data_IF_516368248552
#
_entry.id   IF_516368248552
#
_cell.length_a   1.000
_cell.length_b   1.000
_cell.length_c   1.000
_cell.angle_alpha   90.00
_cell.angle_beta   90.00
_cell.angle_gamma   90.00
#
_symmetry.space_group_name_H-M   'P 1'
#
loop_
_entity.id
_entity.type
_entity.pdbx_description
1 polymer ?
#
# COMPACT_ATOMS: atom_id res chain seq x y z
N UNK A 1 -0.93 -3.77 -17.56
CA UNK A 1 0.15 -3.61 -16.44
C UNK A 1 1.38 -4.06 -16.41
N UNK A 2 2.20 -3.75 -15.12
CA UNK A 2 3.45 -3.96 -15.43
C UNK A 2 3.78 -4.28 -13.71
N UNK A 3 4.57 -5.55 -13.40
CA UNK A 3 5.22 -6.07 -12.13
C UNK A 3 6.15 -5.75 -12.04
N UNK A 4 6.96 -5.55 -10.91
CA UNK A 4 8.48 -5.01 -10.83
C UNK A 4 8.71 -6.01 -9.65
N UNK A 5 9.30 -6.57 -9.66
CA UNK A 5 10.25 -7.39 -8.44
C UNK A 5 11.48 -6.16 -8.18
N UNK A 6 11.19 -6.46 -6.51
CA UNK A 6 11.75 -5.29 -5.53
C UNK A 6 12.55 -5.95 -4.31
N UNK A 7 13.85 -5.81 -4.49
CA UNK A 7 14.66 -6.40 -3.05
C UNK A 7 15.17 -5.00 -2.00
N UNK A 8 15.25 -5.03 -1.06
CA UNK A 8 16.24 -3.99 -0.16
C UNK A 8 17.46 -4.17 0.07
N UNK A 9 18.40 -3.77 -0.25
CA UNK A 9 19.97 -3.84 -0.19
C UNK A 9 19.74 -3.50 0.80
N UNK A 10 19.03 -2.43 1.71
CA UNK A 10 19.26 -1.99 2.90
C UNK A 10 18.23 -1.65 3.74
N UNK A 11 18.32 -1.31 5.00
CA UNK A 11 16.83 -0.67 5.64
C UNK A 11 16.35 0.55 5.19
N UNK A 12 15.21 0.17 5.67
CA UNK A 12 14.34 1.44 4.69
C UNK A 12 13.25 2.33 5.75
N UNK A 13 13.09 3.25 5.53
CA UNK A 13 11.38 3.64 6.41
C UNK A 13 10.21 3.07 5.65
N UNK A 14 9.53 2.98 6.22
CA UNK A 14 8.39 2.29 5.32
C UNK A 14 7.93 2.79 4.15
N UNK A 15 7.90 1.52 3.54
CA UNK A 15 7.51 2.31 1.97
C UNK A 15 6.12 2.24 1.17
N UNK A 16 5.12 2.96 0.93
CA UNK A 16 3.96 2.61 0.39
C UNK A 16 3.85 3.53 -0.80
N UNK A 17 2.75 3.03 -1.68
CA UNK A 17 2.80 3.73 -2.93
C UNK A 17 3.09 5.77 -3.36
N UNK A 18 2.66 6.08 -2.06
CA UNK A 18 2.84 7.47 -2.30
C UNK A 18 4.28 8.06 -1.96
N UNK A 19 5.04 7.15 -1.54
CA UNK A 19 6.60 6.90 -1.81
C UNK A 19 7.35 6.78 -2.76
N UNK A 20 6.65 5.20 -3.02
CA UNK A 20 7.10 5.09 -4.85
C UNK A 20 6.55 6.06 -5.78
N UNK A 21 5.74 6.57 -5.78
CA UNK A 21 5.15 7.40 -7.15
C UNK A 21 5.67 8.74 -7.11
N UNK A 22 6.58 8.90 -5.51
CA UNK A 22 6.94 10.48 -5.42
C UNK A 22 8.68 10.12 -6.17
N UNK A 23 9.06 9.01 -5.45
CA UNK A 23 10.85 8.50 -6.54
C UNK A 23 10.63 8.09 -7.67
N UNK A 24 9.73 7.87 -8.09
CA UNK A 24 9.54 7.64 -9.27
C UNK A 24 9.35 8.78 -10.64
N UNK A 25 8.10 10.06 -9.66
CA UNK A 25 8.11 10.98 -10.07
C UNK A 25 9.54 11.80 -10.26
N UNK A 26 10.56 11.88 -9.30
CA UNK A 26 11.84 12.67 -9.04
C UNK A 26 12.46 11.80 -10.10
N UNK A 27 12.95 10.73 -10.47
CA UNK A 27 13.92 9.94 -11.25
C UNK A 27 13.09 9.98 -12.83
N UNK A 28 11.78 10.42 -13.35
CA UNK A 28 11.33 10.93 -14.37
C UNK A 28 11.54 12.19 -14.76
N UNK A 29 12.00 12.68 -13.88
CA UNK A 29 12.17 14.38 -13.67
C UNK A 29 13.77 15.10 -14.21
N UNK A 30 14.43 13.59 -14.11
CA UNK A 30 15.77 13.71 -13.81
C UNK A 30 16.05 13.07 -15.32
N UNK A 31 15.42 12.16 -16.13
CA UNK A 31 16.06 11.59 -17.11
C UNK A 31 15.10 12.12 -18.27
N UNK A 32 14.03 13.42 -17.93
CA UNK A 32 12.76 13.24 -19.09
C UNK A 32 12.16 14.67 -18.83
N UNK A 33 13.19 15.69 -18.07
CA UNK A 33 12.30 17.26 -18.50
C UNK A 33 11.52 17.74 -18.57
N UNK A 34 11.73 17.57 -19.78
CA UNK A 34 10.83 17.97 -21.02
C UNK A 34 9.26 17.19 -21.30
N UNK A 35 9.34 16.34 -20.56
CA UNK A 35 8.30 15.13 -20.79
C UNK A 35 7.52 15.21 -19.07
N UNK A 36 7.61 15.60 -18.40
CA UNK A 36 7.68 15.53 -16.73
C UNK A 36 6.08 16.23 -16.89
N UNK A 37 5.68 17.23 -17.69
CA UNK A 37 3.98 17.43 -17.66
C UNK A 37 3.18 16.42 -18.31
N UNK A 38 3.63 15.88 -19.30
CA UNK A 38 2.59 14.61 -19.91
C UNK A 38 2.66 13.25 -18.39
N UNK A 39 3.91 13.40 -17.85
CA UNK A 39 3.57 12.18 -16.97
C UNK A 39 2.75 12.69 -15.66
N UNK A 40 2.80 13.92 -15.22
CA UNK A 40 1.91 14.24 -14.50
C UNK A 40 0.73 13.96 -14.46
N UNK A 41 0.20 14.87 -16.06
CA UNK A 41 -1.12 14.99 -16.78
C UNK A 41 -1.62 13.16 -16.54
N UNK A 42 -1.13 12.49 -17.17
CA UNK A 42 -1.55 11.07 -16.86
C UNK A 42 -1.80 10.25 -15.65
N UNK A 43 -0.92 10.86 -14.80
CA UNK A 43 -1.14 10.51 -13.36
C UNK A 43 -2.52 11.37 -12.99
N UNK A 44 -2.74 12.58 -13.35
CA UNK A 44 -4.01 13.57 -12.82
C UNK A 44 -5.37 13.00 -13.67
N UNK A 45 -5.09 12.17 -14.53
CA UNK A 45 -6.06 11.65 -15.53
C UNK A 45 -6.62 10.33 -14.95
N UNK A 46 -5.51 9.72 -14.07
CA UNK A 46 -5.79 8.78 -12.93
C UNK A 46 -5.02 7.18 -14.34
N UNK A 47 -4.57 8.03 -15.14
CA UNK A 47 -3.70 6.49 -15.81
C UNK A 47 -2.66 6.54 -15.61
N UNK A 48 -2.14 6.46 -14.77
CA UNK A 48 -0.68 6.40 -14.44
C UNK A 48 -1.11 6.23 -12.73
N UNK A 49 -0.91 4.37 -11.71
CA UNK A 49 -1.22 4.31 -10.60
C UNK A 49 0.38 3.22 -10.16
N UNK A 50 0.29 3.69 -8.82
CA UNK A 50 1.43 2.56 -8.40
C UNK A 50 1.17 1.99 -6.72
N UNK A 51 1.22 0.65 -6.75
CA UNK A 51 0.63 -0.12 -5.80
C UNK A 51 1.67 -0.14 -4.21
N UNK A 52 1.25 -0.56 -3.00
CA UNK A 52 2.31 -1.05 -1.98
C UNK A 52 2.98 -1.68 -2.96
N UNK A 53 4.01 -1.94 -1.70
CA UNK A 53 4.89 -2.95 -1.97
C UNK A 53 4.29 -4.27 -1.36
N UNK A 54 4.17 -5.08 -1.68
CA UNK A 54 3.69 -6.36 -0.77
C UNK A 54 4.59 -7.61 -1.08
N UNK A 55 4.72 -8.78 -0.57
CA UNK A 55 5.62 -9.79 0.11
C UNK A 55 5.68 -10.88 -1.35
N UNK A 56 6.55 -11.79 -1.86
CA UNK A 56 6.62 -12.89 -2.79
C UNK A 56 7.10 -13.73 -1.58
N UNK A 57 6.44 -15.20 -1.51
CA UNK A 57 6.49 -16.04 -1.11
C UNK A 57 7.34 -17.37 -2.18
N UNK A 58 8.67 -17.34 -1.95
CA UNK A 58 8.85 -18.56 -3.09
C UNK A 58 8.48 -17.91 -4.27
N UNK A 59 7.59 -18.37 -5.03
CA UNK A 59 7.14 -17.87 -6.20
C UNK A 59 5.92 -17.26 -6.41
N UNK A 60 5.10 -17.05 -5.19
CA UNK A 60 3.83 -16.99 -5.09
C UNK A 60 3.68 -15.47 -4.18
N UNK A 61 3.06 -14.54 -5.27
CA UNK A 61 2.86 -13.18 -4.82
C UNK A 61 1.64 -12.95 -3.79
N UNK A 62 1.75 -12.20 -2.67
CA UNK A 62 0.80 -12.25 -1.47
C UNK A 62 0.53 -10.98 -1.88
N UNK A 63 -1.00 -11.04 -1.19
CA UNK A 63 -2.15 -9.65 -1.33
C UNK A 63 -2.44 -9.62 0.35
N UNK A 64 -2.36 -8.07 0.20
CA UNK A 64 -2.78 -7.55 1.64
C UNK A 64 -4.33 -8.42 2.24
N UNK A 65 -4.33 -8.57 3.22
CA UNK A 65 -5.76 -9.34 4.28
C UNK A 65 -6.81 -8.48 4.05
N UNK A 66 -7.67 -8.55 3.45
CA UNK A 66 -9.10 -8.09 3.09
C UNK A 66 -9.72 -6.83 4.34
N UNK A 67 -9.89 -6.06 4.42
CA UNK A 67 -10.32 -5.05 5.62
C UNK A 67 -11.91 -5.84 5.97
N UNK A 68 -12.12 -6.80 6.06
CA UNK A 68 -13.66 -7.25 6.37
C UNK A 68 -13.04 -7.61 7.92
N UNK A 69 -14.14 -6.98 8.25
CA UNK A 69 -14.39 -7.48 10.01
C UNK A 69 -15.17 -9.00 10.41
N UNK A 70 -14.97 -9.62 11.20
CA UNK A 70 -15.53 -10.88 11.84
C UNK A 70 -16.56 -10.21 12.00
N UNK A 71 -17.41 -10.16 11.64
CA UNK A 71 -19.12 -9.86 12.42
C UNK A 71 -19.62 -11.28 12.69
N UNK A 72 -18.99 -12.17 13.75
CA UNK A 72 -19.90 -13.28 14.22
C UNK A 72 -20.83 -12.98 14.77
N UNK A 73 -22.02 -13.27 13.64
CA UNK A 73 -23.12 -13.36 14.03
C UNK A 73 -23.67 -14.31 14.87
N UNK A 74 -24.09 -13.87 16.30
CA UNK A 74 -24.21 -15.60 17.16
C UNK A 74 -23.14 -16.38 17.73
N UNK A 75 -22.00 -16.04 18.25
CA UNK A 75 -21.65 -16.82 18.53
C UNK A 75 -21.34 -16.71 20.17
N UNK A 76 -21.27 -18.21 20.88
CA UNK A 76 -20.61 -17.56 22.40
C UNK A 76 -19.89 -17.13 22.62
N UNK A 77 -19.69 -16.81 24.17
CA UNK A 77 -18.51 -16.02 24.03
C UNK A 77 -17.08 -16.89 23.79
N UNK A 78 -16.87 -18.36 24.32
CA UNK A 78 -15.50 -18.81 23.78
C UNK A 78 -15.54 -18.81 22.37
N UNK A 79 -16.47 -18.62 21.20
CA UNK A 79 -15.94 -18.64 20.21
C UNK A 79 -15.34 -17.15 19.69
N UNK A 80 -16.00 -16.08 20.11
CA UNK A 80 -15.68 -14.97 20.15
C UNK A 80 -14.09 -14.90 20.97
N UNK A 81 -13.89 -15.32 22.21
CA UNK A 81 -12.11 -15.29 22.33
C UNK A 81 -11.23 -16.12 21.14
N UNK A 82 -11.85 -16.95 20.79
CA UNK A 82 -11.47 -18.02 19.96
C UNK A 82 -10.71 -16.89 18.27
N UNK A 83 -12.04 -16.60 18.13
CA UNK A 83 -11.47 -15.64 16.63
C UNK A 83 -11.19 -14.82 16.61
N UNK A 84 -10.66 -13.70 18.42
CA UNK A 84 -9.70 -12.94 18.70
C UNK A 84 -8.54 -13.75 18.66
N UNK A 85 -8.22 -14.78 19.31
CA UNK A 85 -7.00 -15.31 19.28
C UNK A 85 -6.86 -15.81 17.70
N UNK A 86 -7.28 -16.09 16.96
CA UNK A 86 -6.99 -16.77 15.58
C UNK A 86 -6.76 -15.17 14.78
N UNK A 87 -7.14 -14.36 14.89
CA UNK A 87 -7.49 -13.06 14.43
C UNK A 87 -5.82 -12.05 14.83
N UNK A 88 -5.14 -12.45 15.81
CA UNK A 88 -3.76 -12.42 16.41
C UNK A 88 -2.61 -13.06 15.30
N UNK A 89 -2.91 -14.15 14.93
CA UNK A 89 -2.17 -15.11 14.21
C UNK A 89 -2.33 -15.27 12.74
N UNK A 90 -3.22 -14.41 12.56
CA UNK A 90 -3.18 -14.54 10.64
C UNK A 90 -2.26 -13.45 10.31
N UNK A 91 -1.89 -14.19 9.07
CA UNK A 91 -0.71 -13.40 8.18
C UNK A 91 -1.53 -11.97 8.08
N UNK A 92 -0.58 -11.01 7.69
CA UNK A 92 -1.14 -9.73 6.85
C UNK A 92 -1.02 -9.55 5.90
N UNK A 93 -0.62 -10.96 5.32
CA UNK A 93 -0.50 -11.15 3.24
C UNK A 93 -1.02 -12.80 3.36
N UNK A 94 -2.02 -12.50 2.49
CA UNK A 94 -2.17 -14.02 1.86
C UNK A 94 -2.41 -13.98 -0.01
N UNK A 95 -2.21 -15.54 0.07
CA UNK A 95 -2.12 -16.09 -1.94
C UNK A 95 -3.57 -15.58 -2.05
N UNK A 96 -3.64 -15.60 -3.15
CA UNK A 96 -4.88 -15.16 -4.09
C UNK A 96 -5.85 -15.88 -4.34
N UNK A 97 -5.81 -17.39 -3.91
CA UNK A 97 -6.87 -18.71 -3.71
C UNK A 97 -7.32 -18.33 -2.36
N UNK A 98 -6.53 -17.98 -1.46
CA UNK A 98 -7.07 -17.59 -0.28
C UNK A 98 -8.21 -16.12 0.37
N UNK A 99 -7.68 -15.12 -0.91
CA UNK A 99 -8.15 -14.15 -0.96
C UNK A 99 -9.38 -14.52 -1.86
N UNK A 100 -9.42 -15.16 -2.34
CA UNK A 100 -11.12 -15.37 -3.60
C UNK A 100 -12.15 -15.80 -2.31
N UNK A 101 -11.64 -16.59 -1.59
CA UNK A 101 -12.68 -17.90 -0.66
C UNK A 101 -12.73 -16.67 0.35
N UNK A 102 -12.24 -15.87 0.95
CA UNK A 102 -12.72 -15.19 1.80
C UNK A 102 -13.28 -13.96 0.95
N UNK A 103 -13.46 -13.42 -0.22
CA UNK A 103 -14.35 -12.25 -0.57
C UNK A 103 -15.55 -12.87 -1.03
N UNK A 104 -15.52 -14.31 -1.77
CA UNK A 104 -16.86 -15.30 -1.89
C UNK A 104 -17.63 -15.42 -0.63
N UNK A 105 -16.94 -15.77 0.74
CA UNK A 105 -17.62 -16.02 1.97
C UNK A 105 -18.57 -14.91 2.43
N UNK A 106 -17.37 -13.61 1.92
CA UNK A 106 -18.38 -12.68 2.13
C UNK A 106 -19.41 -11.63 1.28
N UNK A 107 -19.73 -12.39 0.31
CA UNK A 107 -21.04 -12.24 -0.46
C UNK A 107 -21.65 -13.24 -0.11
N UNK A 108 -21.34 -14.32 0.08
CA UNK A 108 -22.55 -15.23 0.50
C UNK A 108 -22.88 -15.10 1.74
N UNK A 109 -22.53 -14.08 2.55
CA UNK A 109 -22.71 -14.19 3.87
C UNK A 109 -23.67 -11.94 3.77
N UNK A 110 -24.10 -11.92 2.52
CA UNK A 110 -25.19 -10.53 2.47
C UNK A 110 -24.33 -9.72 2.78
N UNK A 111 -22.65 -9.62 2.47
CA UNK A 111 -22.01 -8.46 2.92
C UNK A 111 -21.97 -8.16 4.38
N UNK A 112 -22.02 -9.08 5.26
CA UNK A 112 -22.19 -8.75 6.48
C UNK A 112 -20.77 -9.30 7.38
N UNK A 113 -20.02 -9.99 7.05
CA UNK A 113 -18.94 -10.75 7.73
C UNK A 113 -18.66 -11.81 6.93
N UNK A 114 -17.35 -12.08 7.21
CA UNK A 114 -16.88 -13.39 7.39
C UNK A 114 -16.90 -14.53 7.96
N UNK A 115 -16.96 -15.88 7.89
CA UNK A 115 -16.93 -17.17 8.68
C UNK A 115 -15.48 -18.14 8.27
N UNK A 116 -14.96 -17.38 9.16
CA UNK A 116 -13.30 -17.85 8.66
C UNK A 116 -13.41 -19.51 9.04
N UNK A 117 -14.02 -19.97 9.90
CA UNK A 117 -14.16 -21.76 10.36
C UNK A 117 -14.58 -22.29 9.10
N UNK A 118 -15.26 -21.81 8.09
CA UNK A 118 -15.55 -22.11 7.03
C UNK A 118 -13.97 -22.22 5.47
N UNK A 119 -13.65 -21.21 5.80
CA UNK A 119 -12.62 -20.77 5.02
C UNK A 119 -10.99 -21.61 5.23
N UNK A 120 -11.02 -21.82 6.56
CA UNK A 120 -9.87 -22.33 7.22
C UNK A 120 -10.08 -24.04 7.53
N UNK A 121 -10.00 -24.81 6.75
CA UNK A 121 -10.14 -26.41 6.72
C UNK A 121 -8.96 -26.95 7.96
N UNK A 122 -7.70 -26.06 8.13
CA UNK A 122 -6.42 -26.62 8.71
C UNK A 122 -6.17 -25.16 9.67
N UNK A 123 -5.38 -25.15 10.46
CA UNK A 123 -4.41 -23.96 11.03
C UNK A 123 -4.47 -22.86 10.28
N UNK A 124 -4.68 -21.53 10.42
CA UNK A 124 -4.22 -20.32 9.94
C UNK A 124 -2.85 -20.36 9.41
N UNK A 125 -2.63 -19.68 8.04
CA UNK A 125 -1.30 -20.00 7.75
C UNK A 125 -0.12 -18.96 8.67
N UNK A 126 1.49 -20.21 8.80
CA UNK A 126 1.85 -19.09 9.91
C UNK A 126 2.02 -17.89 9.28
N UNK A 127 2.35 -17.07 10.48
CA UNK A 127 2.83 -15.49 10.34
C UNK A 127 4.31 -15.15 9.82
N UNK A 128 4.51 -15.35 8.84
CA UNK A 128 5.82 -14.57 7.96
C UNK A 128 5.92 -12.91 8.00
N UNK A 129 6.91 -12.77 8.85
CA UNK A 129 6.54 -11.15 8.56
C UNK A 129 7.65 -11.05 7.41
N UNK A 130 7.03 -9.94 6.50
CA UNK A 130 7.56 -9.38 5.33
C UNK A 130 8.79 -8.27 6.13
N UNK A 131 8.33 -7.18 7.26
CA UNK A 131 8.87 -6.54 7.52
C UNK A 131 9.08 -6.52 8.84
N UNK A 132 10.55 -6.30 9.20
CA UNK A 132 11.25 -6.44 10.72
C UNK A 132 11.76 -5.34 10.85
N UNK A 133 11.35 -4.64 12.02
CA UNK A 133 11.30 -3.47 12.73
C UNK A 133 13.17 -3.32 13.13
N UNK A 134 14.04 -2.85 12.68
CA UNK A 134 15.27 -2.33 12.65
C UNK A 134 16.06 -1.90 14.28
N UNK A 135 16.52 -1.85 15.30
CA UNK A 135 16.70 -1.51 15.86
C UNK A 135 18.24 -1.20 15.78
N UNK A 136 18.63 -0.06 15.24
CA UNK A 136 19.83 0.79 14.85
C UNK A 136 20.25 1.36 16.44
N UNK A 137 21.34 1.38 17.14
CA UNK A 137 21.56 2.34 17.79
C UNK A 137 21.31 3.65 17.64
N UNK A 138 20.55 4.07 17.61
CA UNK A 138 20.35 5.75 16.89
C UNK A 138 21.78 6.22 17.37
N UNK A 139 22.07 7.55 16.68
CA UNK A 139 22.32 8.29 16.84
C UNK A 139 21.29 9.00 17.73
N UNK A 140 21.62 9.46 18.69
CA UNK A 140 20.67 10.32 19.26
C UNK A 140 20.86 11.59 18.81
N UNK A 141 20.88 12.50 17.93
CA UNK A 141 21.01 14.19 18.10
C UNK A 141 20.29 14.77 19.22
N UNK A 142 20.87 14.99 20.16
CA UNK A 142 20.85 15.44 20.98
C UNK A 142 20.71 17.17 19.94
N UNK A 143 19.33 17.42 19.97
CA UNK A 143 19.30 19.10 19.90
C UNK A 143 19.88 19.60 21.03
N UNK A 144 20.13 20.86 20.84
CA UNK A 144 20.84 21.75 22.58
C UNK A 144 19.41 21.92 23.14
N UNK A 145 19.76 21.09 24.89
CA UNK A 145 18.53 21.52 25.11
C UNK A 145 18.35 23.21 25.68
N UNK A 146 17.08 23.71 25.53
CA UNK A 146 15.99 25.16 25.26
C UNK A 146 15.82 25.61 26.62
N UNK A 147 16.24 25.88 27.73
CA UNK A 147 15.74 26.38 29.03
C UNK A 147 14.75 28.06 28.26
N UNK A 148 13.49 26.90 28.87
CA UNK A 148 12.29 27.74 28.32
C UNK A 148 11.41 27.54 29.94
N UNK A 149 10.63 28.50 30.55
CA UNK A 149 9.84 28.59 31.69
C UNK A 149 10.43 28.25 33.01
N UNK A 150 11.67 28.26 32.78
CA UNK A 150 12.49 27.45 34.32
C UNK A 150 12.90 26.29 34.41
N UNK A 151 12.56 25.70 33.29
CA UNK A 151 13.17 24.31 32.86
C UNK A 151 13.78 24.08 31.52
N UNK A 152 14.72 22.98 31.91
CA UNK A 152 15.19 22.39 30.16
C UNK A 152 14.30 21.70 29.60
N UNK A 153 13.58 21.74 28.49
CA UNK A 153 13.12 21.18 27.90
C UNK A 153 14.12 20.35 26.74
N UNK A 154 13.88 19.12 26.58
CA UNK A 154 14.52 18.48 25.60
C UNK A 154 13.62 18.15 24.53
N UNK A 155 13.53 18.33 23.22
CA UNK A 155 13.15 17.84 21.81
C UNK A 155 13.42 16.53 22.20
N UNK A 156 12.02 15.65 22.21
CA UNK A 156 12.10 14.66 22.00
C UNK A 156 12.39 13.91 20.06
N UNK A 157 13.78 13.68 19.84
CA UNK A 157 14.23 13.06 18.72
C UNK A 157 13.38 12.23 18.09
N UNK A 158 12.31 12.29 17.31
CA UNK A 158 11.41 11.22 16.54
C UNK A 158 12.79 10.60 16.01
N UNK A 159 12.94 9.27 16.72
CA UNK A 159 13.72 8.37 15.60
C UNK A 159 12.93 7.47 14.79
N UNK A 160 12.98 7.76 13.92
CA UNK A 160 12.16 6.99 12.47
C UNK A 160 12.42 6.01 12.43
N UNK A 161 11.47 4.90 12.69
CA UNK A 161 12.07 3.63 12.33
C UNK A 161 12.24 3.09 11.11
N UNK A 162 12.87 2.32 11.35
CA UNK A 162 13.89 1.85 10.40
C UNK A 162 13.70 0.14 10.02
N UNK A 163 13.49 -0.24 9.16
CA UNK A 163 12.86 -1.74 8.41
C UNK A 163 13.55 -2.23 7.63
N UNK A 164 13.78 -3.64 7.52
CA UNK A 164 14.51 -4.93 6.87
C UNK A 164 13.14 -5.41 6.33
N UNK A 165 12.74 -5.10 4.47
CA UNK A 165 12.02 -6.12 3.83
C UNK A 165 12.83 -7.38 3.24
N UNK A 166 11.80 -8.28 3.04
CA UNK A 166 12.13 -9.50 2.55
C UNK A 166 11.72 -8.71 0.74
N UNK A 167 11.74 -10.40 0.27
CA UNK A 167 11.43 -9.83 -1.12
C UNK A 167 9.97 -9.63 -1.48
N UNK A 168 10.08 -8.29 -2.73
CA UNK A 168 8.59 -8.07 -2.72
C UNK A 168 8.34 -7.82 -3.99
N UNK A 169 7.32 -7.58 -4.30
CA UNK A 169 6.90 -6.65 -5.39
C UNK A 169 6.33 -5.56 -5.73
N UNK A 170 6.10 -4.78 -6.56
CA UNK A 170 4.77 -3.58 -6.52
C UNK A 170 4.56 -3.51 -8.17
N UNK A 171 3.21 -2.78 -8.27
CA UNK A 171 2.65 -2.66 -9.34
C UNK A 171 2.67 -1.77 -10.06
N UNK A 172 2.83 -1.33 -11.55
CA UNK A 172 2.27 -0.01 -12.24
C UNK A 172 1.66 -0.39 -13.67
N UNK A 173 0.14 0.89 -12.95
CA UNK A 173 -0.58 0.69 -14.27
C UNK A 173 -0.05 1.78 -15.25
N UNK A 174 -0.11 1.27 -16.18
CA UNK A 174 0.21 2.00 -17.71
C UNK A 174 1.87 2.32 -17.58
N UNK A 175 2.55 1.31 -17.44
CA UNK A 175 4.15 1.99 -17.47
C UNK A 175 4.44 1.42 -18.96
N UNK A 176 4.67 2.95 -19.51
CA UNK A 176 5.31 2.62 -20.72
C UNK A 176 7.06 2.96 -20.59
N UNK A 177 7.79 2.94 -21.66
CA UNK A 177 9.62 2.81 -21.64
C UNK A 177 9.80 3.74 -20.89
N UNK A 178 9.30 4.98 -20.76
CA UNK A 178 9.86 6.56 -19.88
C UNK A 178 9.73 6.42 -18.58
N UNK A 179 8.38 5.53 -18.00
CA UNK A 179 8.34 5.33 -16.40
C UNK A 179 8.91 4.12 -16.39
N UNK A 180 8.97 2.79 -17.30
CA UNK A 180 10.09 1.95 -17.00
C UNK A 180 11.73 1.98 -16.48
N UNK A 181 12.20 3.31 -17.57
CA UNK A 181 13.40 3.81 -17.64
C UNK A 181 13.18 4.20 -15.99
N UNK A 182 13.03 5.39 -16.01
CA UNK A 182 12.38 5.97 -14.38
C UNK A 182 12.45 4.74 -13.32
N UNK A 183 11.83 3.98 -12.91
CA UNK A 183 11.76 2.87 -12.19
C UNK A 183 12.99 1.98 -12.17
N UNK A 184 13.49 2.07 -13.24
CA UNK A 184 14.98 1.33 -13.31
C UNK A 184 15.84 2.19 -12.39
N UNK A 185 16.17 3.51 -12.64
CA UNK A 185 16.99 4.71 -12.27
C UNK A 185 17.07 4.55 -10.94
N UNK A 186 15.78 3.79 -9.79
CA UNK A 186 15.78 4.08 -8.63
C UNK A 186 16.63 3.03 -8.11
N UNK A 187 17.00 2.07 -8.97
CA UNK A 187 18.57 0.81 -8.27
C UNK A 187 19.86 1.38 -7.95
N UNK A 188 19.71 3.13 -8.55
CA UNK A 188 21.22 3.90 -8.54
C UNK A 188 20.52 5.17 -7.65
N UNK A 189 19.06 5.30 -7.07
CA UNK A 189 18.87 6.44 -6.16
C UNK A 189 18.10 6.21 -5.07
N UNK A 190 17.76 4.93 -5.03
CA UNK A 190 16.71 3.94 -3.64
C UNK A 190 15.69 4.71 -3.69
N UNK A 191 14.90 4.11 -2.53
CA UNK A 191 13.43 4.54 -2.55
C UNK A 191 13.31 5.50 -1.29
N UNK A 192 13.83 5.43 -0.50
CA UNK A 192 14.07 5.93 1.16
C UNK A 192 13.99 7.35 1.55
N UNK A 193 13.59 8.06 2.19
CA UNK A 193 13.77 9.08 2.45
C UNK A 193 15.24 10.10 3.70
N UNK A 194 16.18 8.79 3.58
CA UNK A 194 17.42 8.60 4.29
C UNK A 194 19.05 8.06 3.13
N UNK A 195 18.73 8.27 1.98
CA UNK A 195 19.41 7.98 0.74
C UNK A 195 20.84 8.62 0.67
N UNK A 196 21.21 9.55 1.36
CA UNK A 196 22.15 10.18 1.80
C UNK A 196 23.26 9.54 3.18
N UNK A 197 22.25 8.89 3.92
CA UNK A 197 23.19 7.95 4.45
C UNK A 197 22.73 6.28 4.02
N UNK A 198 22.92 5.98 2.64
CA UNK A 198 22.71 4.80 2.22
C UNK A 198 21.64 3.99 2.99
N UNK A 199 20.41 4.31 3.04
CA UNK A 199 19.34 3.62 3.82
C UNK A 199 18.36 3.72 2.22
N UNK A 200 17.22 2.91 2.20
CA UNK A 200 16.37 2.15 1.20
C UNK A 200 17.10 1.80 0.11
N UNK A 201 18.59 1.79 -0.23
CA UNK A 201 18.49 1.23 -1.41
C UNK A 201 18.09 -0.20 -1.96
N UNK A 202 17.56 -0.01 -3.82
CA UNK A 202 17.09 -1.36 -3.79
C UNK A 202 17.72 -1.88 -5.25
N UNK A 203 17.01 -3.18 -5.62
CA UNK A 203 17.44 -3.70 -6.98
C UNK A 203 15.98 -3.95 -7.06
N UNK A 204 15.81 -3.24 -8.69
CA UNK A 204 14.23 -3.54 -9.09
C UNK A 204 14.46 -4.07 -10.52
N UNK A 205 13.71 -5.14 -10.76
CA UNK A 205 13.81 -5.93 -11.84
C UNK A 205 12.26 -5.30 -12.22
N UNK A 206 11.84 -5.77 -13.99
CA UNK A 206 10.46 -5.98 -14.33
C UNK A 206 10.21 -7.36 -14.43
N UNK A 207 9.41 -7.86 -13.66
CA UNK A 207 9.01 -9.48 -14.19
C UNK A 207 8.18 -9.58 -15.54
N UNK A 208 8.35 -10.72 -16.20
CA UNK A 208 7.11 -11.07 -17.42
C UNK A 208 6.01 -11.31 -16.75
N UNK A 209 5.83 -11.74 -15.28
CA UNK A 209 4.19 -12.50 -14.68
C UNK A 209 3.14 -11.47 -15.11
N UNK A 210 2.40 -11.62 -15.66
CA UNK A 210 0.95 -10.87 -16.03
C UNK A 210 -0.04 -10.96 -14.85
N UNK A 211 -0.32 -10.01 -14.30
CA UNK A 211 -1.20 -9.41 -13.36
C UNK A 211 -2.74 -8.89 -14.14
N UNK A 212 -3.83 -9.82 -13.92
CA UNK A 212 -5.37 -9.01 -14.43
C UNK A 212 -5.41 -7.95 -13.07
N UNK A 213 -5.32 -6.73 -13.55
CA UNK A 213 -5.36 -5.95 -12.83
C UNK A 213 -5.82 -4.91 -13.59
N UNK A 214 -7.01 -3.53 -12.88
CA UNK A 214 -7.18 -2.90 -13.11
C UNK A 214 -9.14 -3.30 -13.37
N UNK A 215 -9.67 -1.65 -13.45
CA UNK A 215 -11.59 -1.86 -13.64
C UNK A 215 -11.72 -2.17 -14.94
N UNK A 216 -12.13 -3.62 -15.13
CA UNK A 216 -13.07 -4.49 -16.33
C UNK A 216 -14.40 -4.30 -16.24
N UNK A 217 -14.89 -4.60 -15.26
CA UNK A 217 -16.03 -4.68 -14.55
C UNK A 217 -16.85 -4.22 -13.77
N UNK A 218 -18.18 -4.18 -13.45
CA UNK A 218 -18.89 -3.37 -11.67
C UNK A 218 -18.25 -4.81 -11.21
N UNK A 219 -17.92 -4.72 -9.60
CA UNK A 219 -17.62 -5.94 -8.98
C UNK A 219 -17.18 -5.41 -8.02
N UNK A 220 -16.51 -6.50 -7.34
CA UNK A 220 -15.65 -6.36 -6.29
C UNK A 220 -14.47 -6.25 -6.67
N UNK A 221 -13.54 -5.51 -5.52
CA UNK A 221 -11.78 -5.28 -6.09
C UNK A 221 -11.45 -5.24 -4.80
N UNK A 222 -9.70 -5.57 -4.38
CA UNK A 222 -9.26 -5.83 -3.59
C UNK A 222 -7.88 -4.13 -4.01
N UNK A 223 -8.02 -3.52 -3.05
CA UNK A 223 -6.95 -2.52 -3.40
C UNK A 223 -5.94 -2.72 -2.82
N UNK A 224 -4.93 -2.06 -3.66
CA UNK A 224 -3.82 -2.56 -3.47
C UNK A 224 -2.50 -0.86 -3.06
N UNK A 225 -3.43 0.10 -3.11
CA UNK A 225 -2.41 1.56 -3.05
C UNK A 225 -3.40 2.27 -2.00
N UNK A 226 -2.69 3.26 -1.42
CA UNK A 226 -3.15 4.45 -0.75
C UNK A 226 -4.30 4.77 -1.79
N UNK A 227 -5.47 5.18 -1.54
CA UNK A 227 -6.29 5.83 -2.37
C UNK A 227 -7.36 6.50 -1.93
N UNK A 228 -7.59 8.06 -2.57
CA UNK A 228 -8.25 9.13 -2.14
C UNK A 228 -9.31 9.34 -3.60
N UNK A 229 -10.69 8.64 -3.19
CA UNK A 229 -11.37 9.24 -4.47
C UNK A 229 -11.75 10.55 -4.74
N UNK A 230 -11.75 11.08 -6.30
CA UNK A 230 -12.16 12.17 -6.41
C UNK A 230 -13.98 11.94 -6.50
N UNK A 231 -14.39 13.16 -6.36
CA UNK A 231 -15.65 13.45 -6.43
C UNK A 231 -16.77 12.90 -7.40
N UNK A 232 -16.16 12.50 -8.59
CA UNK A 232 -16.97 11.56 -9.48
C UNK A 232 -17.25 10.03 -8.97
N UNK A 233 -15.55 9.53 -8.59
CA UNK A 233 -15.54 7.89 -8.05
C UNK A 233 -15.67 8.00 -6.89
N UNK A 234 -16.54 8.83 -5.68
CA UNK A 234 -17.07 8.41 -4.74
C UNK A 234 -18.33 7.74 -5.01
N UNK A 235 -19.03 8.67 -6.27
CA UNK A 235 -20.44 7.69 -6.75
C UNK A 235 -20.48 6.67 -7.29
N UNK A 236 -19.23 5.94 -7.84
CA UNK A 236 -18.99 4.89 -8.72
C UNK A 236 -18.60 3.75 -7.47
N UNK A 237 -18.78 4.36 -6.19
CA UNK A 237 -18.22 3.00 -5.13
C UNK A 237 -19.93 3.08 -4.19
N UNK A 238 -19.80 1.18 -4.33
CA UNK A 238 -20.77 1.33 -3.45
C UNK A 238 -20.62 1.03 -1.96
N UNK A 239 -20.64 1.99 -1.24
CA UNK A 239 -20.18 1.87 0.21
C UNK A 239 -20.90 0.68 1.16
N UNK A 240 -22.31 0.51 0.87
CA UNK A 240 -23.60 -0.76 1.54
C UNK A 240 -22.21 -2.00 1.31
N UNK A 241 -21.80 -2.65 0.14
CA UNK A 241 -21.20 -3.34 -0.67
C UNK A 241 -20.30 -3.63 -0.07
N UNK A 242 -19.35 -2.55 0.40
CA UNK A 242 -17.42 -1.97 0.54
C UNK A 242 -17.16 -1.93 1.99
N UNK A 243 -16.07 -2.66 2.04
CA UNK A 243 -15.16 -2.98 3.37
C UNK A 243 -14.08 -2.07 3.24
N UNK A 244 -13.71 -1.09 4.48
CA UNK A 244 -12.54 -0.37 4.39
C UNK A 244 -11.83 0.27 5.66
N UNK A 245 -10.40 0.37 5.46
CA UNK A 245 -9.78 0.93 6.54
C UNK A 245 -9.61 2.22 6.27
N UNK A 246 -9.54 3.10 7.34
CA UNK A 246 -8.95 4.50 6.97
C UNK A 246 -7.69 4.48 7.81
N UNK A 247 -6.49 4.97 6.87
CA UNK A 247 -5.27 5.54 7.27
C UNK A 247 -5.18 7.51 7.40
N UNK A 248 -4.21 8.00 8.04
CA UNK A 248 -4.07 9.60 8.30
C UNK A 248 -2.55 9.47 7.33
N UNK A 249 -1.98 10.21 6.39
CA UNK A 249 -1.09 10.41 6.23
C UNK A 249 -0.67 11.78 6.48
N UNK A 250 0.10 11.82 7.12
CA UNK A 250 0.93 13.20 7.28
C UNK A 250 2.40 13.14 7.03
N UNK A 251 3.01 14.12 6.27
CA UNK A 251 4.41 14.26 6.16
C UNK A 251 4.61 15.75 5.84
N UNK A 252 6.33 16.14 5.90
CA UNK A 252 6.73 17.18 5.87
C UNK A 252 7.22 17.56 4.32
N UNK A 253 7.01 18.80 4.03
CA UNK A 253 7.92 18.97 2.79
C UNK A 253 9.22 19.44 2.55
N UNK A 254 9.71 19.47 1.88
CA UNK A 254 11.89 19.49 1.79
C UNK A 254 11.81 20.91 2.79
N UNK A 255 10.73 21.85 2.56
CA UNK A 255 10.64 23.45 3.49
C UNK A 255 10.35 22.77 4.93
N UNK A 256 10.60 21.90 5.35
CA UNK A 256 9.79 21.44 6.83
C UNK A 256 8.32 21.71 6.39
N UNK A 257 7.52 22.29 5.91
CA UNK A 257 6.19 22.29 5.71
C UNK A 257 4.99 21.12 6.04
N UNK A 258 4.13 21.69 7.18
CA UNK A 258 3.52 19.94 7.30
C UNK A 258 2.65 20.35 6.03
N UNK A 259 2.36 18.69 5.52
CA UNK A 259 1.71 18.13 4.63
C UNK A 259 0.72 17.54 4.81
N UNK A 260 -0.35 17.19 4.62
CA UNK A 260 -1.82 16.85 4.95
C UNK A 260 -2.70 17.51 6.71
N UNK A 261 -3.22 16.93 7.06
CA UNK A 261 -3.27 15.35 7.12
C UNK A 261 -4.26 14.92 5.64
N UNK A 262 -3.98 13.97 5.17
CA UNK A 262 -4.59 12.95 4.33
C UNK A 262 -5.78 12.11 4.48
N UNK A 263 -6.93 11.72 4.64
CA UNK A 263 -7.27 10.40 5.18
C UNK A 263 -7.38 9.77 3.62
N UNK A 264 -7.25 8.34 3.45
CA UNK A 264 -7.25 7.56 2.68
C UNK A 264 -7.71 6.10 2.96
N UNK A 265 -8.16 5.52 2.07
CA UNK A 265 -8.38 3.91 2.07
C UNK A 265 -7.14 3.16 1.77
N UNK A 266 -6.99 2.97 2.57
CA UNK A 266 -5.33 1.72 2.99
C UNK A 266 -5.39 0.50 1.92
N UNK A 267 -4.49 -0.14 1.86
CA UNK A 267 -4.46 -1.39 0.54
C UNK A 267 -5.37 -1.85 1.40
N UNK A 268 -6.06 -3.61 1.00
CA UNK A 268 -6.70 -4.32 1.59
C UNK A 268 -8.24 -3.92 1.74
N UNK A 269 -8.21 -2.90 1.44
CA UNK A 269 -9.87 -2.49 1.23
C UNK A 269 -10.41 -3.03 -0.04
N UNK A 270 -11.89 -3.47 0.75
CA UNK A 270 -12.94 -4.10 -0.45
C UNK A 270 -13.59 -3.37 -1.16
N UNK A 271 -13.81 -2.82 -2.38
CA UNK A 271 -14.57 -1.48 -2.60
C UNK A 271 -15.38 -2.91 -4.05
N UNK A 272 -16.78 -2.35 -3.65
CA UNK A 272 -17.80 -2.32 -4.60
C UNK A 272 -17.66 -1.34 -6.07
N UNK A 273 -17.24 -1.32 -6.81
CA UNK A 273 -17.14 -0.53 -7.44
C UNK A 273 -17.92 -0.28 -9.17
N UNK A 274 -18.81 -0.07 -9.66
CA UNK A 274 -19.69 0.24 -10.48
C UNK A 274 -19.32 0.65 -12.06
N UNK A 275 -18.52 1.77 -11.85
CA UNK A 275 -17.65 2.26 -12.88
C UNK A 275 -16.03 2.45 -12.87
N UNK A 276 -15.53 2.98 -13.86
CA UNK A 276 -14.11 3.24 -13.71
C UNK A 276 -14.01 4.48 -12.32
N UNK A 277 -12.89 4.52 -11.87
CA UNK A 277 -12.40 5.25 -10.51
C UNK A 277 -10.97 6.03 -11.05
N UNK A 278 -10.71 7.03 -10.25
CA UNK A 278 -9.49 7.33 -10.46
C UNK A 278 -9.19 8.21 -9.15
N UNK A 279 -8.57 8.52 -8.37
CA UNK A 279 -7.67 9.10 -7.04
C UNK A 279 -7.31 10.98 -7.55
N UNK A 280 -7.23 11.28 -6.07
CA UNK A 280 -6.55 12.78 -5.99
C UNK A 280 -5.52 12.40 -6.43
N UNK A 281 -4.87 13.72 -6.50
CA UNK A 281 -3.37 14.03 -6.85
C UNK A 281 -3.63 15.58 -6.21
N UNK A 282 -2.42 15.97 -4.82
CA UNK A 282 -2.11 16.85 -4.60
C UNK A 282 -0.98 17.33 -5.15
N UNK A 283 -0.41 18.76 -5.08
CA UNK A 283 0.88 19.44 -5.40
C UNK A 283 1.83 19.49 -4.17
N UNK A 284 2.77 19.28 -4.75
CA UNK A 284 3.69 19.57 -3.04
C UNK A 284 4.63 20.23 -3.66
N UNK A 285 5.51 21.09 -3.02
CA UNK A 285 6.82 21.96 -3.50
C UNK A 285 7.83 21.30 -4.25
N UNK A 286 7.32 19.90 -4.32
CA UNK A 286 8.75 19.30 -5.11
C UNK A 286 7.89 17.65 -5.53
N UNK A 287 6.85 18.27 -6.11
CA UNK A 287 6.32 17.34 -6.70
C UNK A 287 4.47 16.97 -6.77
N UNK A 288 4.22 15.98 -7.27
CA UNK A 288 2.63 15.53 -6.84
C UNK A 288 2.89 14.48 -5.99
N UNK A 289 1.91 14.51 -5.02
CA UNK A 289 1.47 12.78 -4.26
C UNK A 289 -0.14 12.53 -5.01
N UNK A 290 0.53 11.15 -5.27
CA UNK A 290 -0.48 10.46 -6.27
C UNK A 290 -1.53 8.89 -4.69
N UNK A 291 -2.85 9.34 -5.05
CA UNK A 291 -3.75 8.61 -4.38
C UNK A 291 -4.89 7.77 -5.57
N UNK A 292 -3.53 7.46 -6.63
CA UNK A 292 -4.57 6.61 -8.06
C UNK A 292 -4.77 5.29 -7.17
N UNK A 293 -6.24 4.69 -7.59
CA UNK A 293 -6.44 3.16 -7.11
C UNK A 293 -5.35 2.53 -7.98
N UNK A 294 -4.83 1.08 -7.17
CA UNK A 294 -4.37 0.21 -8.05
C UNK A 294 -5.57 -1.29 -7.64
N UNK A 295 -5.89 -1.57 -8.63
CA UNK A 295 -7.59 -2.63 -8.25
C UNK A 295 -6.92 -4.11 -8.69
N UNK A 296 -7.22 -4.61 -7.99
CA UNK A 296 -7.24 -6.25 -8.70
C UNK A 296 -8.88 -6.81 -8.64
N UNK A 297 -9.46 -7.34 -9.47
CA UNK A 297 -10.45 -7.72 -9.36
C UNK A 297 -10.21 -9.27 -8.72
N UNK A 298 -11.75 -9.26 -7.82
CA UNK A 298 -11.71 -10.88 -7.03
C UNK A 298 -12.70 -11.34 -8.12
N UNK A 299 -12.00 -12.09 -8.79
CA UNK A 299 -13.19 -13.17 -9.36
C UNK A 299 -14.11 -13.98 -8.78
N UNK A 300 -15.41 -14.10 -8.63
CA UNK A 300 -16.31 -15.08 -8.22
C UNK A 300 -15.89 -16.60 -9.56
N UNK A 301 -14.75 -17.51 -8.98
CA UNK A 301 -14.91 -18.21 -9.27
C UNK A 301 -15.87 -19.62 -9.47
N UNK A 302 -17.27 -19.31 -9.80
CA UNK A 302 -18.04 -20.33 -9.09
C UNK A 302 -19.80 -19.57 -9.38
N UNK A 303 -19.92 -18.92 -10.81
CA UNK A 303 -21.41 -19.07 -11.26
C UNK A 303 -20.91 -19.08 -12.76
N UNK A 304 -21.12 -19.75 -13.29
CA UNK A 304 -21.12 -20.03 -14.99
C UNK A 304 -21.99 -21.52 -14.59
#
# INVERSE_FOLDING_TARGET
>A
MTVYKINFNSSSTVVDSIKISRAVTFAYSILYPDKIDNFISGIKNGEIAFSNIFPIDGKTMLYPVPAINNHVINTKREERLNSIKNRKNVSKFIDAQLLSKIINNFIENDFRGVEYSKIFDEAPPEKKEFIKPVTEPGIVFLEEPVFQNDRWKYNEVFTKELYLYGDGYFIVENSDKFVNAAIMLLNDLGISGRRDSGKGMVSIRKSEDDMPIGFNNPGFYILLSSYIPDEDSIKSIDFSKSRYNIETFQGKSINGNPIGPFRYFKPGSVLYIKDKVKGKTYPDENGIMIFNPVLKEVQNEGYN
#
